data_IF_755754004220
#
_entry.id   IF_755754004220
#
_cell.length_a   1.000
_cell.length_b   1.000
_cell.length_c   1.000
_cell.angle_alpha   90.00
_cell.angle_beta   90.00
_cell.angle_gamma   90.00
#
_symmetry.space_group_name_H-M   'P 1'
#
loop_
_entity.id
_entity.type
_entity.pdbx_description
1 polymer ?
#
# COMPACT_ATOMS: atom_id res chain seq x y z
N UNK A 1 9.66 43.19 20.71
CA UNK A 1 8.86 42.97 19.97
C UNK A 1 9.49 41.43 19.20
N UNK A 2 8.53 40.56 18.94
CA UNK A 2 9.06 39.26 18.58
C UNK A 2 8.86 39.64 17.05
N UNK A 3 10.11 38.92 16.37
CA UNK A 3 9.89 38.74 15.10
C UNK A 3 9.36 37.58 14.65
N UNK A 4 8.15 37.66 13.90
CA UNK A 4 7.59 36.81 13.27
C UNK A 4 7.93 36.45 11.87
N UNK A 5 8.84 35.74 11.83
CA UNK A 5 9.49 34.77 10.68
C UNK A 5 8.21 34.86 9.14
N UNK A 6 7.92 35.52 8.06
CA UNK A 6 7.31 34.75 7.54
C UNK A 6 7.28 33.35 6.97
N UNK A 7 6.24 32.73 7.10
CA UNK A 7 6.12 31.34 7.03
C UNK A 7 6.81 31.45 5.19
N UNK A 8 7.42 30.47 4.93
CA UNK A 8 8.01 30.63 3.71
C UNK A 8 7.18 29.95 2.94
N UNK A 9 5.95 29.62 2.14
CA UNK A 9 5.03 28.91 1.75
C UNK A 9 5.53 27.61 0.94
N UNK A 10 6.64 27.26 0.55
CA UNK A 10 7.04 26.02 0.98
C UNK A 10 6.23 25.08 1.96
N UNK A 11 6.15 25.22 3.42
CA UNK A 11 6.25 24.44 4.44
C UNK A 11 4.39 24.27 4.01
N UNK A 12 3.64 24.95 3.33
CA UNK A 12 2.20 25.38 2.95
C UNK A 12 1.40 24.07 2.21
N UNK A 13 3.04 24.43 0.79
CA UNK A 13 2.82 23.42 -0.32
C UNK A 13 3.05 21.93 0.05
N UNK A 14 3.88 21.79 1.24
CA UNK A 14 4.38 20.42 1.27
C UNK A 14 3.49 19.76 2.07
N UNK A 15 2.67 20.67 2.92
CA UNK A 15 1.76 20.07 3.60
C UNK A 15 0.15 19.88 3.26
N UNK A 16 0.36 20.81 1.78
CA UNK A 16 -1.07 20.83 0.84
C UNK A 16 -0.36 19.17 0.05
N UNK A 17 0.23 19.00 -0.11
CA UNK A 17 0.98 17.68 -0.97
C UNK A 17 0.77 16.51 -0.44
N UNK A 18 1.39 16.45 0.89
CA UNK A 18 1.25 15.43 1.87
C UNK A 18 -0.49 14.90 2.40
N UNK A 19 -1.26 15.76 2.47
CA UNK A 19 -2.77 16.10 2.83
C UNK A 19 -3.58 15.27 1.24
N UNK A 20 -3.14 16.00 0.43
CA UNK A 20 -3.67 15.52 -0.89
C UNK A 20 -3.40 13.59 -1.19
N UNK A 21 -1.75 14.21 -1.04
CA UNK A 21 -1.30 12.35 -1.20
C UNK A 21 -2.10 11.07 -0.45
N UNK A 22 -2.38 11.27 0.83
CA UNK A 22 -2.99 10.67 2.11
C UNK A 22 -4.62 10.27 1.48
N UNK A 23 -4.97 11.46 1.13
CA UNK A 23 -6.48 11.61 0.59
C UNK A 23 -6.68 10.11 -0.81
N UNK A 24 -5.51 10.48 -1.54
CA UNK A 24 -5.26 8.97 -2.72
C UNK A 24 -5.25 8.24 -2.10
N UNK A 25 -4.24 7.87 -1.29
CA UNK A 25 -4.33 6.38 -0.50
C UNK A 25 -5.04 5.88 0.59
N UNK A 26 -6.23 6.76 0.83
CA UNK A 26 -7.34 6.36 1.48
C UNK A 26 -8.49 6.10 0.69
N UNK A 27 -8.43 6.97 -0.39
CA UNK A 27 -9.16 6.44 -1.84
C UNK A 27 -8.79 5.08 -2.60
N UNK A 28 -7.93 4.88 -2.83
CA UNK A 28 -6.96 4.00 -3.66
C UNK A 28 -7.32 2.50 -2.65
N UNK A 29 -7.09 2.78 -1.18
CA UNK A 29 -7.14 1.61 -0.48
C UNK A 29 -8.57 1.08 -0.25
N UNK A 30 -10.00 2.08 0.19
CA UNK A 30 -10.94 2.17 -0.19
C UNK A 30 -11.27 0.61 -1.72
N UNK A 31 -10.79 1.02 -2.45
CA UNK A 31 -11.30 0.05 -3.75
C UNK A 31 -10.66 -0.78 -3.60
N UNK A 32 -9.85 -1.55 -2.59
CA UNK A 32 -9.04 -2.69 -2.04
C UNK A 32 -9.81 -3.38 -1.09
N UNK A 33 -10.98 -2.41 -0.51
CA UNK A 33 -11.37 -3.18 1.36
C UNK A 33 -12.59 -4.19 1.21
N UNK A 34 -13.41 -3.79 -0.08
CA UNK A 34 -14.70 -3.95 -0.11
C UNK A 34 -15.27 -4.56 -1.68
N UNK A 35 -16.34 -5.10 -1.43
CA UNK A 35 -16.75 -5.13 -3.04
C UNK A 35 -17.25 -3.76 -3.36
N UNK A 36 -17.06 -3.57 -4.69
CA UNK A 36 -17.71 -2.59 -5.22
C UNK A 36 -19.30 -2.75 -5.20
N UNK A 37 -20.00 -1.84 -4.79
CA UNK A 37 -21.33 -1.96 -5.02
C UNK A 37 -22.02 -0.31 -4.92
N UNK A 38 -23.25 -0.13 -5.88
CA UNK A 38 -24.12 0.95 -6.22
C UNK A 38 -23.33 2.27 -5.35
N UNK A 39 -23.28 2.32 -3.91
CA UNK A 39 -22.91 3.09 -2.78
C UNK A 39 -21.37 3.68 -3.42
N UNK A 40 -20.35 2.70 -3.35
CA UNK A 40 -19.30 3.05 -4.18
C UNK A 40 -18.90 3.80 -5.56
N UNK A 41 -20.06 3.62 -6.24
CA UNK A 41 -19.60 3.41 -7.60
C UNK A 41 -20.17 5.07 -7.80
N UNK A 42 -21.36 5.26 -6.97
CA UNK A 42 -22.11 6.73 -6.72
C UNK A 42 -21.07 8.03 -6.38
N UNK A 43 -20.45 7.54 -5.21
CA UNK A 43 -19.36 8.04 -4.53
C UNK A 43 -18.01 8.60 -5.26
N UNK A 44 -17.11 7.41 -6.12
CA UNK A 44 -16.49 8.06 -6.48
C UNK A 44 -16.73 8.19 -8.34
N UNK A 45 -18.00 8.42 -8.46
CA UNK A 45 -18.32 9.28 -9.70
C UNK A 45 -18.80 10.69 -9.28
N UNK A 46 -19.56 11.46 -8.49
CA UNK A 46 -19.51 12.47 -7.48
C UNK A 46 -18.51 13.28 -6.99
N UNK A 47 -17.24 12.43 -7.03
CA UNK A 47 -15.76 13.20 -6.53
C UNK A 47 -14.92 13.15 -7.79
N UNK A 48 -15.48 12.67 -8.77
CA UNK A 48 -14.37 12.84 -10.34
C UNK A 48 -13.83 11.99 -10.26
N UNK A 49 -13.51 10.79 -9.83
CA UNK A 49 -12.49 10.00 -9.70
C UNK A 49 -12.12 9.07 -10.45
N UNK A 50 -10.79 8.70 -11.52
CA UNK A 50 -9.52 9.29 -10.94
C UNK A 50 -9.07 10.78 -10.96
N UNK A 51 -10.14 11.73 -12.08
CA UNK A 51 -9.21 12.75 -12.27
C UNK A 51 -9.51 14.30 -11.07
N UNK A 52 -9.81 13.23 -9.90
CA UNK A 52 -9.66 14.33 -8.86
C UNK A 52 -8.84 14.19 -8.28
N UNK A 53 -7.41 12.75 -8.31
CA UNK A 53 -6.36 12.12 -8.20
C UNK A 53 -5.46 13.88 -7.29
N UNK A 54 -5.23 13.70 -6.14
CA UNK A 54 -4.19 14.99 -5.67
C UNK A 54 -3.27 15.32 -5.92
N UNK A 55 -2.33 14.49 -6.46
CA UNK A 55 -1.21 14.33 -6.66
C UNK A 55 -1.39 14.15 -8.50
N UNK A 56 -0.39 14.99 -8.82
CA UNK A 56 -0.69 14.92 -10.47
C UNK A 56 0.44 14.25 -11.00
N UNK A 57 0.08 13.38 -11.36
CA UNK A 57 0.47 11.60 -12.35
C UNK A 57 0.91 12.15 -13.55
N UNK A 58 2.38 12.40 -14.01
CA UNK A 58 3.12 12.50 -15.06
C UNK A 58 3.43 11.39 -15.46
N UNK A 59 3.54 10.36 -14.98
CA UNK A 59 4.79 9.20 -16.27
C UNK A 59 4.05 8.37 -17.06
N UNK A 60 4.44 7.98 -17.78
CA UNK A 60 3.91 7.62 -19.13
C UNK A 60 2.64 6.23 -18.50
N UNK A 61 3.11 5.10 -17.27
CA UNK A 61 2.41 4.20 -16.93
C UNK A 61 1.59 4.67 -15.45
N UNK A 62 1.46 5.49 -15.02
CA UNK A 62 0.62 6.17 -14.21
C UNK A 62 -0.79 7.07 -14.95
N UNK A 63 -0.31 8.02 -16.07
CA UNK A 63 -1.23 8.25 -17.43
C UNK A 63 -2.02 7.36 -17.55
N UNK A 64 -1.26 5.56 -18.26
CA UNK A 64 -1.90 5.04 -19.14
C UNK A 64 -3.20 4.07 -17.57
N UNK A 65 -2.66 4.12 -16.56
CA UNK A 65 -3.59 3.19 -15.89
C UNK A 65 -4.66 4.33 -15.34
N UNK A 66 -4.19 5.67 -15.08
CA UNK A 66 -5.55 6.74 -14.86
C UNK A 66 -6.54 6.36 -15.54
N UNK A 67 -6.31 6.73 -17.26
CA UNK A 67 -6.92 6.80 -18.26
C UNK A 67 -7.88 5.37 -18.72
N UNK A 68 -6.97 4.13 -18.03
CA UNK A 68 -7.66 2.82 -17.68
C UNK A 68 -9.21 2.68 -16.74
N UNK A 69 -8.56 3.36 -15.73
CA UNK A 69 -9.59 3.39 -14.59
C UNK A 69 -10.92 4.30 -14.63
N UNK A 70 -10.59 5.50 -15.66
CA UNK A 70 -11.55 6.28 -16.30
C UNK A 70 -12.38 5.78 -17.46
N UNK A 71 -11.52 4.63 -17.90
CA UNK A 71 -12.47 3.92 -18.96
C UNK A 71 -13.35 2.71 -18.38
N UNK A 72 -12.81 2.53 -17.24
CA UNK A 72 -13.56 1.69 -16.72
C UNK A 72 -14.84 1.83 -16.08
N UNK A 73 -14.82 2.68 -15.18
CA UNK A 73 -15.49 3.50 -14.60
C UNK A 73 -16.83 4.13 -15.20
N UNK A 74 -16.15 4.92 -16.80
CA UNK A 74 -17.62 5.13 -17.70
C UNK A 74 -17.90 4.12 -18.33
N UNK A 75 -17.84 2.73 -18.26
CA UNK A 75 -18.72 1.96 -18.89
C UNK A 75 -19.36 1.21 -17.84
N UNK A 76 -19.36 2.08 -16.58
CA UNK A 76 -20.25 1.22 -15.57
C UNK A 76 -21.52 2.18 -15.18
N UNK A 77 -22.16 1.79 -14.80
CA UNK A 77 -24.01 2.61 -14.53
C UNK A 77 -24.21 2.21 -12.99
N UNK A 78 -24.60 3.42 -11.81
CA UNK A 78 -25.70 2.69 -10.94
C UNK A 78 -26.85 2.84 -11.15
N UNK A 79 -27.85 2.19 -10.73
CA UNK A 79 -27.81 0.65 -10.14
C UNK A 79 -26.97 -0.13 -10.75
N UNK A 80 -26.17 -0.88 -10.70
CA UNK A 80 -25.44 -2.19 -11.28
C UNK A 80 -26.29 -3.34 -11.57
N UNK A 81 -26.23 -4.21 -12.62
CA UNK A 81 -26.63 -5.10 -13.37
C UNK A 81 -26.47 -6.01 -12.58
N UNK A 82 -27.17 -7.07 -12.17
CA UNK A 82 -27.16 -8.13 -11.78
C UNK A 82 -25.98 -9.20 -11.91
N UNK A 83 -25.63 -9.27 -13.33
CA UNK A 83 -24.78 -9.88 -13.44
C UNK A 83 -23.03 -8.90 -13.49
N UNK A 84 -23.29 -7.79 -13.84
CA UNK A 84 -22.45 -6.92 -13.47
C UNK A 84 -21.71 -7.21 -11.79
N UNK A 85 -22.71 -7.24 -10.83
CA UNK A 85 -22.66 -7.17 -9.52
C UNK A 85 -22.16 -8.96 -9.18
N UNK A 86 -22.55 -9.69 -10.16
CA UNK A 86 -22.08 -10.91 -9.63
C UNK A 86 -20.35 -10.91 -10.56
N UNK A 87 -19.95 -10.65 -11.43
CA UNK A 87 -18.73 -10.48 -12.19
C UNK A 87 -17.66 -9.76 -11.43
N UNK A 88 -17.99 -8.62 -10.91
CA UNK A 88 -17.56 -7.77 -9.78
C UNK A 88 -17.57 -8.31 -8.33
N UNK A 89 -18.40 -9.06 -7.67
CA UNK A 89 -18.17 -9.76 -6.49
C UNK A 89 -17.21 -11.40 -6.67
N UNK A 90 -17.14 -11.98 -8.27
CA UNK A 90 -16.68 -13.13 -7.73
C UNK A 90 -14.96 -12.79 -8.53
N UNK A 91 -14.55 -11.29 -9.07
CA UNK A 91 -13.32 -10.82 -9.31
C UNK A 91 -12.66 -10.65 -7.89
N UNK A 92 -13.44 -9.98 -6.60
CA UNK A 92 -13.20 -9.67 -5.92
C UNK A 92 -13.20 -10.60 -4.72
N UNK A 93 -13.68 -12.01 -4.83
CA UNK A 93 -13.16 -13.05 -4.16
C UNK A 93 -12.36 -13.86 -4.86
N UNK A 94 -11.90 -13.65 -6.16
CA UNK A 94 -10.86 -14.34 -6.68
C UNK A 94 -9.19 -13.48 -6.19
N UNK A 95 -9.09 -12.41 -5.81
CA UNK A 95 -8.27 -10.94 -5.53
C UNK A 95 -8.33 -11.71 -4.02
N UNK A 96 -9.26 -10.97 -2.93
CA UNK A 96 -9.19 -10.87 -1.94
C UNK A 96 -9.14 -12.30 -0.89
N UNK A 97 -9.87 -12.94 -1.22
CA UNK A 97 -10.57 -14.05 -0.39
C UNK A 97 -9.90 -15.52 -0.61
N UNK A 98 -9.54 -16.23 -1.98
CA UNK A 98 -9.27 -17.26 -2.36
C UNK A 98 -7.42 -17.30 -3.21
N UNK A 99 -7.98 -15.94 -3.31
CA UNK A 99 -6.50 -15.65 -4.73
C UNK A 99 -5.97 -16.49 -5.45
N UNK A 100 -7.12 -16.86 -6.23
CA UNK A 100 -7.44 -17.82 -7.19
C UNK A 100 -6.40 -17.01 -8.29
N UNK A 101 -6.38 -16.09 -8.53
CA UNK A 101 -5.50 -15.30 -9.75
C UNK A 101 -3.74 -15.92 -9.72
N UNK A 102 -3.82 -16.44 -8.51
CA UNK A 102 -2.36 -16.94 -7.90
C UNK A 102 -1.61 -14.97 -7.37
N UNK A 103 -2.42 -14.23 -7.13
CA UNK A 103 -2.53 -12.90 -6.95
C UNK A 103 -3.03 -12.50 -5.61
N UNK A 104 -2.23 -12.70 -4.11
CA UNK A 104 -2.18 -12.38 -2.74
C UNK A 104 -2.63 -10.71 -2.92
N UNK A 105 -3.59 -10.22 -1.93
CA UNK A 105 -3.34 -8.92 -1.26
C UNK A 105 -2.11 -8.78 -0.31
N UNK A 106 -1.71 -9.88 -0.10
CA UNK A 106 -0.55 -10.01 1.38
C UNK A 106 0.85 -9.63 0.69
N UNK A 107 1.62 -9.00 1.79
CA UNK A 107 3.11 -9.32 1.23
C UNK A 107 3.60 -10.61 1.05
N UNK A 108 3.23 -11.37 2.24
CA UNK A 108 4.27 -12.04 2.49
C UNK A 108 4.48 -13.33 1.79
N UNK A 109 3.31 -13.38 0.94
CA UNK A 109 2.87 -14.61 0.03
C UNK A 109 3.86 -14.28 -1.24
N UNK A 110 4.48 -12.47 -1.56
CA UNK A 110 5.19 -12.25 -2.61
C UNK A 110 6.75 -12.30 -2.29
N UNK A 111 6.93 -12.51 -0.99
CA UNK A 111 8.34 -12.42 -1.02
C UNK A 111 8.62 -13.03 0.36
N UNK A 112 8.00 -14.46 0.52
CA UNK A 112 8.47 -15.64 0.90
C UNK A 112 8.69 -16.64 0.07
N UNK A 113 10.07 -17.40 -0.15
CA UNK A 113 10.24 -18.72 -0.68
C UNK A 113 9.02 -19.25 -1.44
N UNK A 114 8.78 -19.89 -0.28
CA UNK A 114 7.28 -20.82 0.03
C UNK A 114 5.98 -20.22 -0.61
N UNK A 115 5.47 -18.71 -0.88
CA UNK A 115 4.84 -18.00 -0.95
C UNK A 115 3.54 -17.97 -0.29
N UNK A 116 4.01 -18.20 1.03
CA UNK A 116 3.29 -18.47 2.22
C UNK A 116 2.85 -17.06 2.85
N UNK A 117 1.53 -17.39 3.59
CA UNK A 117 1.09 -16.02 4.17
C UNK A 117 1.36 -16.30 5.21
N UNK A 118 1.59 -14.83 6.43
CA UNK A 118 2.01 -14.76 7.54
C UNK A 118 3.40 -14.88 8.21
N UNK A 119 4.24 -14.70 6.83
CA UNK A 119 5.57 -15.26 7.43
C UNK A 119 6.59 -13.51 7.94
N UNK A 120 7.85 -13.46 7.49
CA UNK A 120 8.85 -12.66 8.39
C UNK A 120 8.53 -10.93 7.79
N UNK A 121 7.78 -10.89 6.85
CA UNK A 121 7.59 -9.54 6.30
C UNK A 121 6.14 -9.04 7.25
N UNK A 122 5.09 -9.83 7.34
CA UNK A 122 4.13 -9.62 8.50
C UNK A 122 4.83 -9.08 9.88
N UNK A 123 5.63 -9.96 10.37
CA UNK A 123 6.40 -9.93 11.59
C UNK A 123 6.83 -8.43 11.88
N UNK A 124 7.97 -8.13 10.53
CA UNK A 124 8.39 -6.97 10.20
C UNK A 124 7.68 -5.32 10.12
N UNK A 125 6.23 -5.28 9.52
CA UNK A 125 5.19 -4.74 9.54
C UNK A 125 4.84 -4.23 10.82
N UNK A 126 4.17 -5.55 11.48
CA UNK A 126 4.11 -5.25 12.77
C UNK A 126 4.20 -4.62 13.51
N UNK A 127 5.81 -4.45 13.63
CA UNK A 127 6.39 -4.38 14.77
C UNK A 127 6.81 -2.71 14.49
N UNK A 128 6.78 -2.30 13.17
CA UNK A 128 6.78 -0.64 12.49
C UNK A 128 5.40 -0.09 13.04
N UNK A 129 4.00 -0.53 13.17
CA UNK A 129 3.01 -0.14 13.21
C UNK A 129 2.95 -0.49 14.64
N UNK A 130 3.36 -1.21 15.67
CA UNK A 130 3.64 -0.71 17.09
C UNK A 130 4.62 0.04 17.67
N UNK A 131 5.67 0.45 16.48
CA UNK A 131 6.28 1.94 17.10
C UNK A 131 5.64 3.32 16.72
N UNK A 132 4.90 3.05 16.07
CA UNK A 132 3.67 4.53 15.84
C UNK A 132 2.38 4.08 16.67
N UNK A 133 2.00 3.17 17.64
CA UNK A 133 1.04 2.92 18.55
C UNK A 133 0.17 2.37 17.94
N UNK A 134 0.26 1.65 16.71
CA UNK A 134 -0.85 1.26 15.64
C UNK A 134 -1.13 -0.58 15.70
N UNK A 135 -2.46 -0.86 15.74
CA UNK A 135 -2.42 -2.51 15.75
C UNK A 135 -3.81 -2.59 15.08
N UNK A 136 -3.99 -3.63 14.26
CA UNK A 136 -4.90 -4.02 13.21
C UNK A 136 -5.82 -4.72 14.18
N UNK A 137 -7.09 -4.03 14.44
CA UNK A 137 -8.17 -4.32 15.50
C UNK A 137 -8.78 -6.34 15.05
N UNK A 138 -8.13 -6.54 14.22
CA UNK A 138 -8.84 -8.44 13.67
C UNK A 138 -8.12 -8.97 13.16
N UNK A 139 -6.36 -9.12 12.81
CA UNK A 139 -5.39 -9.48 12.18
C UNK A 139 -5.83 -11.30 11.51
N UNK A 140 -6.71 -12.05 12.22
CA UNK A 140 -7.39 -12.86 12.05
C UNK A 140 -8.22 -12.48 10.60
N UNK A 141 -8.68 -11.35 10.56
CA UNK A 141 -9.89 -11.57 9.49
C UNK A 141 -8.90 -10.69 8.35
N UNK A 142 -7.71 -9.78 8.22
CA UNK A 142 -6.71 -8.83 7.58
C UNK A 142 -5.53 -9.00 8.27
N UNK A 143 -4.32 -9.69 7.97
CA UNK A 143 -2.97 -9.33 8.65
C UNK A 143 -2.13 -7.75 8.45
N UNK A 144 -1.37 -7.62 9.32
CA UNK A 144 -0.77 -6.56 8.75
C UNK A 144 0.13 -5.66 7.86
N UNK A 145 0.70 -7.02 6.81
CA UNK A 145 0.61 -6.95 5.49
C UNK A 145 -0.21 -7.12 4.70
N UNK A 146 -1.37 -7.08 4.48
CA UNK A 146 -2.50 -6.64 3.67
C UNK A 146 -2.28 -5.27 2.89
N UNK A 147 -2.13 -5.54 1.68
CA UNK A 147 -2.46 -3.99 0.83
C UNK A 147 -3.35 -2.80 1.31
N UNK A 148 -4.33 -3.17 1.70
CA UNK A 148 -4.86 -1.82 2.25
C UNK A 148 -4.63 -1.63 3.69
N UNK A 149 -4.16 -2.40 4.49
CA UNK A 149 -3.54 -1.29 5.78
C UNK A 149 -2.47 -0.93 5.41
N UNK A 150 -1.15 -1.41 4.58
CA UNK A 150 0.16 -0.91 3.79
C UNK A 150 -0.28 0.65 3.50
N UNK A 151 -1.40 0.60 2.32
CA UNK A 151 -1.75 1.89 2.05
C UNK A 151 -2.42 2.94 2.93
N UNK A 152 -3.31 2.30 4.01
CA UNK A 152 -3.46 3.53 5.24
C UNK A 152 -2.44 3.56 6.29
N UNK A 153 -1.71 3.24 6.48
CA UNK A 153 -0.08 3.26 7.25
C UNK A 153 0.56 4.46 6.31
N UNK A 154 1.33 4.28 4.69
CA UNK A 154 1.65 5.28 4.31
C UNK A 154 0.48 6.42 4.34
N UNK A 155 -0.36 6.68 3.93
CA UNK A 155 -1.44 8.21 4.10
C UNK A 155 -1.43 8.72 5.46
N UNK A 156 -1.17 7.77 6.19
CA UNK A 156 -1.26 8.32 8.09
C UNK A 156 0.29 8.79 8.06
N UNK A 157 1.51 8.44 7.95
CA UNK A 157 2.39 8.62 8.00
C UNK A 157 2.95 10.31 6.82
N UNK A 158 2.04 10.14 5.57
CA UNK A 158 1.70 11.49 5.13
C UNK A 158 1.00 12.98 5.74
N UNK A 159 0.18 12.67 6.26
CA UNK A 159 -0.50 13.42 7.19
C UNK A 159 -0.01 14.38 8.09
N UNK A 160 1.06 13.63 8.89
CA UNK A 160 1.73 14.79 9.60
C UNK A 160 2.73 15.78 8.96
N UNK A 161 2.98 15.46 7.84
CA UNK A 161 3.98 16.47 6.48
C UNK A 161 4.71 16.58 7.31
N UNK A 162 5.54 16.20 8.06
CA UNK A 162 7.08 16.02 8.48
C UNK A 162 7.85 14.87 8.47
N UNK A 163 9.24 15.73 7.97
CA UNK A 163 10.54 15.20 7.57
C UNK A 163 10.82 13.92 7.99
N UNK A 164 10.65 13.53 9.69
CA UNK A 164 11.22 12.25 9.97
C UNK A 164 9.71 11.40 8.98
N UNK A 165 8.36 11.70 9.26
CA UNK A 165 7.15 10.57 8.56
C UNK A 165 7.32 10.52 6.77
N UNK A 166 8.21 11.35 6.33
CA UNK A 166 8.37 11.57 5.14
C UNK A 166 9.25 10.16 4.75
N UNK A 167 10.89 10.52 5.63
CA UNK A 167 11.10 9.45 5.64
C UNK A 167 11.00 8.18 5.77
N UNK A 168 10.28 7.84 7.14
CA UNK A 168 9.56 6.36 7.24
C UNK A 168 8.71 6.35 6.14
N UNK A 169 7.91 7.04 5.35
CA UNK A 169 7.23 6.66 4.55
C UNK A 169 7.68 6.10 3.12
N UNK A 170 8.99 7.13 2.97
CA UNK A 170 9.55 6.67 1.83
C UNK A 170 10.06 5.01 2.00
N UNK A 171 10.78 5.19 3.12
CA UNK A 171 11.88 3.64 3.60
C UNK A 171 10.59 2.52 3.46
N UNK A 172 9.01 2.63 3.95
CA UNK A 172 8.49 1.62 4.17
C UNK A 172 7.59 1.23 2.98
N UNK A 173 7.73 2.14 1.91
CA UNK A 173 7.39 2.06 0.88
C UNK A 173 8.36 1.39 -0.28
N UNK A 174 9.65 1.77 0.12
CA UNK A 174 11.40 0.60 -0.46
C UNK A 174 11.23 -0.80 0.00
N UNK A 175 10.89 -0.56 0.96
CA UNK A 175 11.40 -1.69 2.13
C UNK A 175 10.06 -3.19 2.27
N UNK A 176 8.70 -2.60 1.77
CA UNK A 176 7.90 -3.15 1.99
C UNK A 176 6.98 -3.16 0.58
N UNK A 177 5.77 -2.06 0.87
CA UNK A 177 4.46 -1.76 -0.12
C UNK A 177 5.41 -1.97 -1.55
N UNK A 178 5.98 -1.58 -1.93
CA UNK A 178 6.60 -1.72 -3.20
C UNK A 178 7.85 -2.68 -4.01
N UNK A 179 7.90 -3.50 -2.54
CA UNK A 179 8.97 -4.67 -3.63
C UNK A 179 7.89 -5.35 -3.96
N UNK A 180 6.45 -5.90 -3.70
CA UNK A 180 5.34 -6.62 -4.47
C UNK A 180 4.26 -6.48 -5.53
N UNK A 181 4.09 -4.22 -4.90
CA UNK A 181 2.66 -4.23 -5.56
C UNK A 181 2.83 -3.78 -6.62
N UNK A 182 4.13 -3.69 -7.19
CA UNK A 182 4.03 -3.69 -8.73
C UNK A 182 3.72 -5.50 -9.45
N UNK A 183 3.91 -5.77 -9.05
CA UNK A 183 3.80 -7.73 -9.89
C UNK A 183 2.29 -7.86 -9.31
N UNK A 184 2.03 -7.22 -8.48
CA UNK A 184 0.34 -7.84 -8.06
C UNK A 184 -0.44 -7.00 -8.81
N UNK A 185 -0.30 -6.03 -8.98
CA UNK A 185 -0.55 -5.27 -9.63
C UNK A 185 -1.23 -5.74 -11.09
N UNK A 186 0.28 -5.97 -11.68
CA UNK A 186 0.67 -6.21 -13.27
C UNK A 186 -0.27 -7.40 -13.38
N UNK A 187 -0.37 -8.58 -12.12
CA UNK A 187 -1.04 -9.23 -12.45
C UNK A 187 -2.50 -9.72 -12.45
N UNK A 188 -3.24 -9.11 -10.91
CA UNK A 188 -4.53 -8.91 -11.00
C UNK A 188 -4.44 -8.74 -12.80
N UNK A 189 -4.67 -7.15 -12.91
CA UNK A 189 -4.75 -6.33 -14.62
C UNK A 189 -4.69 -7.28 -15.72
N UNK A 190 -3.90 -8.56 -15.32
CA UNK A 190 -3.43 -9.39 -16.69
C UNK A 190 -4.81 -10.97 -16.70
N UNK A 191 -5.31 -10.95 -15.37
CA UNK A 191 -6.14 -11.81 -14.69
C UNK A 191 -7.39 -12.00 -14.81
N UNK A 192 -7.80 -11.16 -13.89
CA UNK A 192 -9.29 -10.66 -13.30
C UNK A 192 -10.00 -10.68 -15.12
N UNK A 193 -11.57 -10.63 -14.79
CA UNK A 193 -12.27 -10.54 -15.86
C UNK A 193 -13.38 -9.23 -16.33
N UNK A 194 -12.83 -8.61 -14.64
CA UNK A 194 -13.57 -7.08 -14.85
C UNK A 194 -13.05 -6.43 -15.08
N UNK A 195 -13.23 -4.75 -16.16
CA UNK A 195 -12.09 -3.87 -15.95
C UNK A 195 -11.61 -2.82 -14.80
N UNK A 196 -12.36 -3.13 -13.84
CA UNK A 196 -12.88 -2.27 -12.74
C UNK A 196 -11.74 -3.18 -11.47
N UNK A 197 -11.65 -3.89 -11.29
CA UNK A 197 -10.70 -4.61 -10.43
C UNK A 197 -8.86 -4.36 -11.17
N UNK A 198 -8.95 -5.00 -12.48
CA UNK A 198 -8.18 -4.42 -13.22
C UNK A 198 -7.36 -2.98 -13.06
N UNK A 199 -8.01 -2.03 -13.35
CA UNK A 199 -7.78 -0.65 -13.58
C UNK A 199 -7.27 -0.30 -12.47
N UNK A 200 -8.07 -0.70 -11.01
CA UNK A 200 -7.84 0.04 -9.99
C UNK A 200 -6.65 -0.83 -9.64
N UNK A 201 -6.22 -2.12 -9.27
CA UNK A 201 -5.06 -2.79 -9.33
C UNK A 201 -3.60 -2.19 -9.52
N UNK A 202 -3.97 -1.86 -10.94
CA UNK A 202 -2.70 -0.87 -11.69
C UNK A 202 -2.75 0.06 -11.56
N UNK A 203 -3.93 1.00 -11.32
CA UNK A 203 -3.81 2.86 -10.53
C UNK A 203 -2.90 2.61 -9.37
N UNK A 204 -3.56 1.61 -8.79
CA UNK A 204 -2.51 2.22 -7.38
C UNK A 204 -1.16 1.64 -7.02
N UNK A 205 -0.96 0.49 -7.98
CA UNK A 205 0.51 0.53 -8.20
C UNK A 205 1.62 1.36 -8.77
N UNK A 206 0.68 1.97 -9.88
CA UNK A 206 1.61 2.76 -10.53
C UNK A 206 1.50 4.32 -9.66
N UNK A 207 0.25 4.58 -9.18
CA UNK A 207 0.08 5.52 -8.04
C UNK A 207 1.53 5.88 -6.76
N UNK A 208 1.64 4.39 -6.33
CA UNK A 208 2.38 4.21 -5.37
C UNK A 208 3.83 4.28 -5.83
N UNK A 209 3.78 4.04 -6.89
CA UNK A 209 5.07 4.26 -7.71
C UNK A 209 5.69 5.64 -7.84
N UNK A 210 4.72 6.27 -8.51
CA UNK A 210 5.34 7.68 -9.18
C UNK A 210 4.94 8.31 -7.60
N UNK A 211 4.20 8.65 -6.73
CA UNK A 211 4.28 9.09 -5.03
C UNK A 211 6.01 8.70 -4.50
N UNK A 212 6.44 7.41 -5.01
CA UNK A 212 7.27 7.13 -4.36
C UNK A 212 8.79 8.37 -5.16
N UNK A 213 8.56 8.81 -6.05
CA UNK A 213 9.54 9.64 -6.84
C UNK A 213 9.22 10.62 -6.25
N UNK A 214 8.06 11.38 -5.95
CA UNK A 214 7.86 12.62 -5.64
C UNK A 214 8.10 13.19 -4.27
N UNK A 215 8.53 11.61 -3.55
CA UNK A 215 9.07 11.76 -2.06
C UNK A 215 10.51 11.90 -2.24
N UNK A 216 11.18 11.30 -3.11
CA UNK A 216 12.60 11.01 -3.80
C UNK A 216 12.93 12.45 -3.46
N UNK A 217 12.52 13.32 -4.75
CA UNK A 217 12.64 14.93 -5.20
C UNK A 217 11.77 15.61 -3.72
N UNK A 218 11.33 15.46 -3.22
CA UNK A 218 10.77 16.54 -1.82
C UNK A 218 11.81 16.43 -1.23
N UNK A 219 12.50 15.48 -0.93
CA UNK A 219 13.54 14.81 0.27
C UNK A 219 14.33 15.11 -0.24
N UNK A 220 15.35 15.43 -1.98
CA UNK A 220 15.69 15.51 -2.49
C UNK A 220 16.91 13.86 -1.88
N UNK A 221 16.22 12.92 -1.80
CA UNK A 221 16.71 11.75 -1.37
C UNK A 221 16.36 10.70 -2.10
N UNK A 222 17.69 10.31 -3.38
CA UNK A 222 17.21 9.35 -4.61
C UNK A 222 17.00 7.98 -3.48
N UNK A 223 15.92 7.06 -4.54
CA UNK A 223 15.52 5.68 -4.11
C UNK A 223 16.65 5.01 -4.11
N UNK A 224 16.89 4.26 -3.23
CA UNK A 224 17.64 2.85 -2.96
C UNK A 224 17.93 2.07 -4.29
N UNK A 225 18.52 1.30 -4.50
CA UNK A 225 18.94 0.55 -5.47
C UNK A 225 18.19 -0.54 -4.95
N UNK A 226 17.72 -1.62 -6.00
CA UNK A 226 17.38 -3.21 -5.45
C UNK A 226 18.65 -3.39 -4.75
N UNK A 227 19.46 -3.79 -4.93
CA UNK A 227 20.76 -4.45 -3.91
C UNK A 227 20.84 -3.56 -2.53
N UNK A 228 20.63 -2.31 -2.16
CA UNK A 228 20.50 -1.79 -1.43
C UNK A 228 19.62 -1.86 -0.53
N UNK A 229 18.15 -2.06 -0.77
CA UNK A 229 16.96 -2.54 -0.30
C UNK A 229 17.35 -4.58 0.03
N UNK A 230 17.35 -4.98 -0.55
CA UNK A 230 18.32 -6.13 -0.24
C UNK A 230 19.15 -6.61 1.01
N UNK A 231 19.62 -5.48 1.04
CA UNK A 231 21.01 -5.23 2.04
C UNK A 231 20.09 -4.71 3.70
N UNK A 232 19.63 -3.98 3.61
CA UNK A 232 18.52 -3.53 4.30
C UNK A 232 17.56 -4.74 5.28
N UNK A 233 16.78 -4.99 4.23
CA UNK A 233 16.24 -6.38 4.23
C UNK A 233 16.52 -7.77 4.69
N UNK A 234 17.66 -8.16 4.49
CA UNK A 234 18.39 -9.13 4.93
C UNK A 234 18.58 -9.37 6.93
N UNK A 235 17.71 -10.19 7.21
CA UNK A 235 17.93 -10.55 8.73
C UNK A 235 19.17 -10.33 9.33
N UNK A 236 19.08 -9.27 10.54
CA UNK A 236 20.64 -9.33 11.06
C UNK A 236 20.97 -10.76 11.66
N UNK A 237 21.83 -11.64 10.80
CA UNK A 237 22.28 -12.67 11.99
C UNK A 237 21.91 -12.80 13.40
N UNK A 238 21.27 -13.44 13.50
CA UNK A 238 20.87 -13.62 15.21
C UNK A 238 22.46 -14.18 15.71
N UNK A 239 22.28 -13.33 17.07
CA UNK A 239 23.89 -13.31 17.61
C UNK A 239 23.63 -14.48 18.21
N UNK A 240 24.19 -15.60 18.08
CA UNK A 240 24.08 -16.94 18.51
C UNK A 240 25.15 -16.98 19.83
N UNK A 241 23.64 -16.49 20.99
CA UNK A 241 24.63 -16.36 22.45
C UNK A 241 25.00 -17.81 22.56
N UNK A 242 25.49 -18.19 23.00
CA UNK A 242 26.58 -19.52 23.29
C UNK A 242 25.76 -19.72 24.13
N UNK A 243 24.51 -20.64 24.08
CA UNK A 243 24.47 -21.44 25.39
C UNK A 243 25.28 -22.47 26.20
N UNK A 244 25.67 -21.33 26.99
CA UNK A 244 26.41 -22.26 28.23
C UNK A 244 25.84 -23.36 28.93
N UNK A 245 25.86 -24.90 28.50
CA UNK A 245 25.27 -26.09 28.64
C UNK A 245 26.15 -25.84 29.86
N UNK A 246 25.59 -25.89 30.92
CA UNK A 246 25.92 -26.31 32.41
C UNK A 246 25.43 -27.47 33.02
N UNK A 247 26.37 -28.64 32.66
CA UNK A 247 25.95 -30.03 32.84
C UNK A 247 25.71 -29.76 34.59
N UNK A 248 24.71 -30.65 34.91
CA UNK A 248 23.92 -31.08 36.68
C UNK A 248 23.41 -30.12 37.74
N UNK A 249 22.28 -29.78 37.18
CA UNK A 249 21.77 -29.61 38.33
C UNK A 249 20.29 -30.08 38.08
N UNK A 250 19.62 -31.51 38.17
CA UNK A 250 18.35 -31.65 37.88
C UNK A 250 17.84 -31.09 39.53
N UNK A 251 16.61 -30.66 39.99
CA UNK A 251 15.96 -30.55 40.70
C UNK A 251 15.32 -32.08 41.07
N UNK A 252 16.03 -32.85 42.29
CA UNK A 252 14.96 -33.95 42.67
C UNK A 252 13.81 -33.95 43.30
N UNK A 253 12.91 -34.45 42.40
CA UNK A 253 11.57 -34.83 43.09
C UNK A 253 10.74 -36.24 42.05
#
# INVERSE_FOLDING_TARGET
>A
MDGNLPDDGTGDLLAQFCAAAAADLLTLASLHHVEVDDVLLIDLNVQGFPDTLGIKLTQAQSVEATSFMRQALSAMTAPLRTGQHDELAADYAAIYLNHSYHASPYESVWLDEENLAMQAPMFQVREIYRRHGLGVADWRKRSEDHLVVELLFVARLLQSAQADSLGEAARFMDEHLLRWLPQFGERVAKRCATPFYAAAAWLTAAYCDELRDCLAEIMGEPRPSAEEIEARMRPKAAQTVPVKFVPGVAPSW
#
